data_IF_163112882491
#
_entry.id   IF_163112882491
#
_cell.length_a   1.000
_cell.length_b   1.000
_cell.length_c   1.000
_cell.angle_alpha   90.00
_cell.angle_beta   90.00
_cell.angle_gamma   90.00
#
_symmetry.space_group_name_H-M   'P 1'
#
loop_
_entity.id
_entity.type
_entity.pdbx_description
1 polymer ?
#
# COMPACT_ATOMS: atom_id res chain seq x y z
N UNK A 1 -8.29 4.57 14.42
CA UNK A 1 -7.99 4.27 13.15
C UNK A 1 -6.39 4.53 12.72
N UNK A 2 -5.25 3.77 12.67
CA UNK A 2 -4.39 5.16 12.07
C UNK A 2 -4.51 4.58 10.29
N UNK A 3 -4.23 5.95 9.71
CA UNK A 3 -4.34 5.78 8.23
C UNK A 3 -3.14 4.96 7.89
N UNK A 4 -2.58 4.10 7.18
CA UNK A 4 -1.52 3.90 6.37
C UNK A 4 -1.61 3.81 4.92
N UNK A 5 -0.93 4.44 4.18
CA UNK A 5 -0.61 4.21 2.83
C UNK A 5 -0.27 3.03 2.22
N UNK A 6 -0.65 2.32 1.49
CA UNK A 6 0.20 0.90 0.68
C UNK A 6 0.52 1.26 -0.81
N UNK A 7 2.07 1.41 -0.47
CA UNK A 7 2.61 1.97 -1.71
C UNK A 7 2.29 0.48 -3.24
N UNK A 8 1.35 0.67 -3.29
CA UNK A 8 1.30 -0.26 -4.75
C UNK A 8 -0.21 0.24 -5.81
N UNK A 9 -0.29 0.56 -6.99
CA UNK A 9 -0.98 0.65 -7.72
C UNK A 9 -1.99 -0.67 -8.09
N UNK A 10 -1.70 -1.66 -7.27
CA UNK A 10 -2.31 -2.97 -7.50
C UNK A 10 -3.56 -2.91 -6.41
N UNK A 11 -4.83 -2.76 -7.70
CA UNK A 11 -6.14 -3.20 -6.67
C UNK A 11 -6.51 -4.18 -5.93
N UNK A 12 -5.53 -5.64 -6.38
CA UNK A 12 -6.11 -6.53 -5.48
C UNK A 12 -5.47 -6.75 -4.13
N UNK A 13 -4.21 -6.16 -4.37
CA UNK A 13 -2.91 -6.12 -3.21
C UNK A 13 -3.85 -5.34 -1.66
N UNK A 14 -4.74 -4.44 -2.61
CA UNK A 14 -4.61 -3.60 -1.26
C UNK A 14 -5.85 -3.79 -0.69
N UNK A 15 -6.89 -4.39 -1.47
CA UNK A 15 -8.41 -5.20 -0.97
C UNK A 15 -7.48 -6.11 -0.41
N UNK A 16 -6.47 -7.08 -0.30
CA UNK A 16 -6.53 -8.49 0.36
C UNK A 16 -5.34 -7.57 1.76
N UNK A 17 -4.76 -6.76 1.87
CA UNK A 17 -4.10 -6.37 2.50
C UNK A 17 -4.92 -5.57 3.53
N UNK A 18 -5.93 -4.05 3.10
CA UNK A 18 -7.00 -4.01 3.98
C UNK A 18 -7.79 -4.76 4.71
N UNK A 19 -8.48 -6.33 4.17
CA UNK A 19 -9.15 -6.64 4.82
C UNK A 19 -8.50 -7.39 5.87
N UNK A 20 -7.04 -7.33 5.83
CA UNK A 20 -6.04 -8.60 6.52
C UNK A 20 -6.00 -7.58 7.68
N UNK A 21 -5.81 -6.33 7.62
CA UNK A 21 -4.94 -5.31 8.40
C UNK A 21 -6.25 -5.01 9.25
N UNK A 22 -7.45 -4.58 8.98
CA UNK A 22 -8.47 -3.63 9.26
C UNK A 22 -8.88 -4.41 11.14
N UNK A 23 -8.54 -5.17 11.35
CA UNK A 23 -8.65 -6.36 12.96
C UNK A 23 -7.45 -5.34 13.56
N UNK A 24 -6.23 -5.05 12.95
CA UNK A 24 -5.34 -4.38 14.15
C UNK A 24 -5.66 -2.80 14.42
N UNK A 25 -6.98 -2.62 12.96
CA UNK A 25 -7.25 -0.89 13.27
C UNK A 25 -6.61 0.10 12.60
N UNK A 26 -6.15 -0.54 11.48
CA UNK A 26 -5.55 0.21 10.35
C UNK A 26 -6.74 0.25 9.40
N UNK A 27 -6.39 1.87 8.86
CA UNK A 27 -7.19 2.27 7.68
C UNK A 27 -6.07 2.31 6.36
N UNK A 28 -6.09 1.18 5.88
CA UNK A 28 -5.27 1.16 4.53
C UNK A 28 -5.70 1.92 3.07
N UNK A 29 -5.04 3.22 2.73
CA UNK A 29 -5.27 3.80 1.67
C UNK A 29 -4.46 3.52 0.22
N UNK A 30 -5.02 3.30 -0.58
CA UNK A 30 -4.34 3.30 -2.01
C UNK A 30 -3.12 4.17 -2.52
N UNK A 31 -2.38 4.33 -2.80
CA UNK A 31 -1.33 5.64 -3.18
C UNK A 31 -1.92 6.16 -4.47
N UNK A 32 -2.50 5.24 -5.15
CA UNK A 32 -3.55 6.17 -6.19
C UNK A 32 -4.28 7.03 -6.40
N UNK A 33 -4.95 7.15 -4.68
CA UNK A 33 -6.23 7.75 -3.77
C UNK A 33 -5.38 8.79 -3.11
N UNK A 34 -4.15 8.85 -3.27
CA UNK A 34 -3.34 10.12 -2.75
C UNK A 34 -2.47 10.72 -3.91
N UNK A 35 -2.47 10.67 -5.08
CA UNK A 35 -1.87 10.83 -5.80
C UNK A 35 -0.63 10.82 -5.94
N UNK A 36 -0.18 9.63 -5.18
CA UNK A 36 1.67 9.22 -5.68
C UNK A 36 1.21 8.73 -6.89
N UNK A 37 2.51 8.55 -7.40
CA UNK A 37 2.79 8.15 -8.67
C UNK A 37 4.06 6.70 -8.39
N UNK A 38 4.24 6.10 -9.04
CA UNK A 38 4.76 4.95 -8.88
C UNK A 38 6.64 5.49 -8.39
N UNK A 39 7.37 4.67 -7.88
CA UNK A 39 8.78 4.87 -7.46
C UNK A 39 9.22 4.36 -8.52
N UNK A 40 10.94 4.96 -8.75
CA UNK A 40 11.76 4.08 -9.77
C UNK A 40 12.07 3.26 -9.03
N UNK A 41 12.25 1.50 -9.18
CA UNK A 41 12.53 0.76 -8.48
C UNK A 41 13.87 0.67 -8.96
N UNK A 42 15.22 1.53 -8.36
CA UNK A 42 15.95 1.08 -8.72
C UNK A 42 17.49 0.36 -8.15
N UNK A 43 16.75 -0.38 -7.24
CA UNK A 43 17.45 -1.59 -6.07
C UNK A 43 18.04 -2.67 -7.12
N UNK A 44 18.94 -3.48 -6.94
CA UNK A 44 19.10 -4.73 -7.10
C UNK A 44 18.63 -5.68 -6.38
N UNK A 45 18.06 -5.51 -5.52
CA UNK A 45 17.31 -6.97 -4.78
C UNK A 45 16.09 -6.50 -4.35
N UNK A 46 15.33 -7.38 -3.83
CA UNK A 46 13.80 -6.60 -3.28
C UNK A 46 13.43 -6.09 -2.02
N UNK A 47 14.84 -6.28 -1.27
CA UNK A 47 14.78 -5.78 0.13
C UNK A 47 14.79 -3.93 0.01
N UNK A 48 15.38 -3.74 -1.23
CA UNK A 48 16.28 -2.40 -1.56
C UNK A 48 15.24 -1.27 -2.50
#
# INVERSE_FOLDING_TARGET
MQKVVLATGNAGKVRELASLLSDFGLDIVAQTDLGVDSAEETGLTFIE
#
